data_IF_322634081367
#
_entry.id   IF_322634081367
#
_cell.length_a   1.000
_cell.length_b   1.000
_cell.length_c   1.000
_cell.angle_alpha   90.00
_cell.angle_beta   90.00
_cell.angle_gamma   90.00
#
_symmetry.space_group_name_H-M   'P 1'
#
loop_
_entity.id
_entity.type
_entity.pdbx_description
1 polymer ?
#
# COMPACT_ATOMS: atom_id res chain seq x y z
N UNK A 1 -18.53 16.22 -9.95
CA UNK A 1 -17.93 15.88 -8.69
C UNK A 1 -18.66 14.31 -8.90
N UNK A 2 -19.86 14.10 -9.81
CA UNK A 2 -20.26 12.60 -10.19
C UNK A 2 -19.13 11.29 -10.22
N UNK A 3 -17.87 11.89 -11.16
CA UNK A 3 -16.96 10.87 -12.12
C UNK A 3 -16.15 10.21 -10.17
N UNK A 4 -15.82 11.06 -9.38
CA UNK A 4 -14.88 10.56 -8.23
C UNK A 4 -16.12 9.58 -7.87
N UNK A 5 -16.91 9.50 -7.66
CA UNK A 5 -17.93 8.77 -6.59
C UNK A 5 -18.05 6.99 -6.85
N UNK A 6 -17.93 7.42 -8.09
CA UNK A 6 -17.46 5.42 -9.01
C UNK A 6 -15.84 5.34 -8.41
N UNK A 7 -15.14 5.97 -8.22
CA UNK A 7 -13.74 5.88 -7.86
C UNK A 7 -13.83 5.68 -6.54
N UNK A 8 -14.09 5.93 -5.78
CA UNK A 8 -14.27 6.10 -4.23
C UNK A 8 -15.03 5.02 -3.60
N UNK A 9 -16.11 4.65 -4.02
CA UNK A 9 -16.67 3.38 -4.24
C UNK A 9 -16.02 2.43 -4.65
N UNK A 10 -15.25 2.29 -5.92
CA UNK A 10 -14.57 1.00 -6.02
C UNK A 10 -13.04 0.62 -5.03
N UNK A 11 -12.89 2.23 -4.53
CA UNK A 11 -11.87 1.78 -3.63
C UNK A 11 -12.21 1.49 -1.92
N UNK A 12 -13.38 1.98 -1.87
CA UNK A 12 -14.16 1.16 -0.55
C UNK A 12 -14.63 0.04 -0.20
N UNK A 13 -15.01 -0.64 -1.52
CA UNK A 13 -15.39 -2.02 -1.76
C UNK A 13 -14.04 -2.52 -2.11
N UNK A 14 -12.88 -2.19 -2.49
CA UNK A 14 -12.12 -3.09 -2.53
C UNK A 14 -10.96 -3.17 -1.29
N UNK A 15 -11.27 -1.95 -0.92
CA UNK A 15 -11.14 -2.24 1.09
C UNK A 15 -11.83 -3.06 1.90
N UNK A 16 -12.99 -3.06 1.69
CA UNK A 16 -13.93 -4.06 2.16
C UNK A 16 -13.46 -5.71 2.29
N UNK A 17 -13.39 -5.81 1.11
CA UNK A 17 -12.94 -6.97 0.45
C UNK A 17 -11.81 -7.93 0.90
N UNK A 18 -10.46 -6.99 1.14
CA UNK A 18 -9.27 -7.85 1.42
C UNK A 18 -10.04 -7.63 3.24
N UNK A 19 -9.61 -6.93 3.60
CA UNK A 19 -10.68 -6.71 4.95
C UNK A 19 -11.10 -8.39 5.38
N UNK A 20 -11.88 -8.52 4.61
CA UNK A 20 -12.90 -9.21 4.80
C UNK A 20 -12.23 -10.95 3.94
N UNK A 21 -11.44 -10.67 3.38
CA UNK A 21 -10.07 -11.77 2.95
C UNK A 21 -9.16 -12.24 4.32
N UNK A 22 -8.59 -10.87 5.03
CA UNK A 22 -8.06 -11.34 6.28
C UNK A 22 -8.31 -12.00 7.24
N UNK A 23 -9.94 -11.41 7.44
CA UNK A 23 -10.96 -11.80 8.73
C UNK A 23 -10.81 -13.46 8.47
N UNK A 24 -11.44 -13.81 7.13
CA UNK A 24 -12.07 -15.66 6.67
C UNK A 24 -10.73 -16.35 7.30
N UNK A 25 -9.52 -15.57 6.66
CA UNK A 25 -8.07 -15.94 6.82
C UNK A 25 -7.77 -16.51 8.87
N UNK A 26 -7.99 -15.43 8.90
CA UNK A 26 -7.81 -15.37 10.40
C UNK A 26 -8.22 -16.56 11.29
N UNK A 27 -9.59 -16.27 11.13
CA UNK A 27 -10.64 -17.11 11.72
C UNK A 27 -10.38 -18.70 11.48
N UNK A 28 -9.78 -19.22 10.06
CA UNK A 28 -9.73 -20.70 9.41
C UNK A 28 -10.77 -20.89 8.93
N UNK A 29 -11.84 -20.50 8.56
CA UNK A 29 -13.10 -20.53 8.00
C UNK A 29 -12.38 -21.21 6.42
N UNK A 30 -12.86 -22.94 5.99
CA UNK A 30 -12.72 -23.12 5.41
C UNK A 30 -14.05 -23.36 3.81
N UNK A 31 -13.70 -23.94 2.82
CA UNK A 31 -14.44 -24.31 1.83
C UNK A 31 -14.99 -23.29 0.92
N UNK A 32 -16.01 -22.87 0.56
CA UNK A 32 -16.43 -22.14 -0.51
C UNK A 32 -16.09 -20.50 0.14
N UNK A 33 -16.49 -20.12 1.13
CA UNK A 33 -16.13 -19.19 1.67
C UNK A 33 -13.94 -18.36 1.57
N UNK A 34 -13.65 -19.57 2.05
CA UNK A 34 -11.96 -19.08 1.68
C UNK A 34 -11.63 -18.55 0.31
N UNK A 35 -12.66 -19.67 -0.91
CA UNK A 35 -12.46 -19.38 -2.50
C UNK A 35 -12.92 -18.39 -2.20
N UNK A 36 -13.83 -17.78 -1.98
CA UNK A 36 -14.70 -16.08 -2.37
C UNK A 36 -13.59 -15.39 -1.57
N UNK A 37 -13.19 -15.22 -0.66
CA UNK A 37 -12.65 -14.70 0.43
C UNK A 37 -11.32 -14.10 -0.44
N UNK A 38 -10.49 -15.21 -0.98
CA UNK A 38 -9.04 -15.43 -1.67
C UNK A 38 -9.25 -14.72 -2.78
N UNK A 39 -10.37 -14.50 -3.77
CA UNK A 39 -10.96 -13.79 -4.83
C UNK A 39 -11.35 -12.44 -4.38
N UNK A 40 -11.52 -12.12 -3.26
CA UNK A 40 -11.87 -10.44 -2.76
C UNK A 40 -10.31 -9.82 -2.63
N UNK A 41 -9.43 -10.86 -2.23
CA UNK A 41 -7.93 -10.56 -2.17
C UNK A 41 -7.55 -9.89 -3.57
N UNK A 42 -7.73 -9.97 -5.16
CA UNK A 42 -7.24 -9.47 -6.01
C UNK A 42 -8.34 -7.46 -5.92
N UNK A 43 -9.40 -7.52 -4.98
CA UNK A 43 -9.73 -5.91 -4.17
C UNK A 43 -8.15 -5.58 -4.24
N UNK A 44 -7.32 -5.96 -3.86
CA UNK A 44 -5.62 -5.12 -3.86
C UNK A 44 -5.42 -4.08 -5.44
N UNK A 45 -5.68 -4.89 -6.37
CA UNK A 45 -5.09 -4.55 -8.06
C UNK A 45 -6.19 -3.17 -8.06
N UNK A 46 -7.14 -3.84 -7.87
CA UNK A 46 -8.33 -2.70 -8.15
C UNK A 46 -8.39 -1.34 -7.29
N UNK A 47 -7.87 -1.71 -6.11
CA UNK A 47 -7.52 -0.33 -4.87
C UNK A 47 -6.15 0.48 -5.47
N UNK A 48 -5.26 -0.47 -5.83
CA UNK A 48 -3.72 -0.05 -6.64
C UNK A 48 -4.46 1.16 -7.78
N UNK A 49 -5.11 0.42 -8.76
CA UNK A 49 -5.51 0.99 -10.42
C UNK A 49 -5.95 2.02 -9.45
N UNK A 50 -6.98 2.15 -8.70
CA UNK A 50 -7.76 3.45 -8.72
C UNK A 50 -7.47 4.70 -7.89
N UNK A 51 -6.25 3.96 -7.10
CA UNK A 51 -5.43 4.97 -6.51
C UNK A 51 -4.26 5.61 -7.04
N UNK A 52 -3.63 5.15 -8.35
CA UNK A 52 -3.35 5.59 -9.35
C UNK A 52 -3.81 6.44 -10.01
N UNK A 53 -5.10 5.92 -10.82
CA UNK A 53 -5.79 7.29 -11.28
C UNK A 53 -6.30 8.76 -10.49
N UNK A 54 -6.59 8.49 -9.00
CA UNK A 54 -6.69 9.40 -8.33
C UNK A 54 -5.74 10.35 -8.22
N UNK A 55 -4.35 9.38 -8.21
CA UNK A 55 -2.90 10.17 -8.25
C UNK A 55 -2.70 11.62 -9.33
N UNK A 56 -3.31 10.74 -10.93
CA UNK A 56 -3.17 11.51 -11.78
C UNK A 56 -4.62 12.96 -12.01
N UNK A 57 -5.29 12.35 -11.29
CA UNK A 57 -6.58 13.74 -11.36
C UNK A 57 -6.50 14.99 -10.25
N UNK A 58 -5.46 14.53 -9.03
CA UNK A 58 -4.92 15.03 -8.45
C UNK A 58 -3.84 16.31 -8.55
N UNK A 59 -3.27 15.44 -10.03
CA UNK A 59 -2.34 16.31 -10.86
C UNK A 59 -2.55 17.15 -11.35
N UNK A 60 -3.74 16.77 -12.65
CA UNK A 60 -4.42 17.47 -13.49
C UNK A 60 -5.10 18.94 -13.11
N UNK A 61 -5.74 18.26 -11.41
CA UNK A 61 -6.32 19.56 -9.83
C UNK A 61 -5.82 20.75 -9.82
N UNK A 62 -4.63 20.09 -9.33
CA UNK A 62 -3.34 21.10 -9.14
C UNK A 62 -2.11 20.48 -8.65
N UNK A 63 -1.42 21.05 -9.86
CA UNK A 63 0.10 20.34 -10.03
C UNK A 63 0.89 21.11 -9.04
N UNK A 64 1.19 20.17 -8.19
CA UNK A 64 2.39 20.29 -7.30
C UNK A 64 3.77 20.31 -7.74
N UNK A 65 4.85 20.83 -7.04
CA UNK A 65 5.92 20.71 -7.35
C UNK A 65 6.19 19.15 -6.67
N UNK A 66 6.87 18.14 -7.58
CA UNK A 66 7.43 16.82 -7.15
C UNK A 66 8.11 16.93 -5.66
N UNK A 67 8.67 17.55 -5.23
CA UNK A 67 9.30 17.46 -4.10
C UNK A 67 8.01 17.77 -2.96
N UNK A 68 7.55 18.58 -3.08
CA UNK A 68 5.70 19.09 -2.31
C UNK A 68 4.86 17.62 -2.69
N UNK A 69 5.05 17.32 -3.14
CA UNK A 69 4.14 16.07 -3.74
C UNK A 69 4.63 14.94 -2.81
N UNK A 70 5.77 14.36 -3.22
CA UNK A 70 6.59 13.39 -1.91
C UNK A 70 6.48 13.53 -0.69
N UNK A 71 6.80 14.86 -0.39
CA UNK A 71 6.68 14.86 1.08
C UNK A 71 5.31 15.38 1.79
N UNK A 72 4.05 15.82 1.15
CA UNK A 72 2.98 15.74 1.60
C UNK A 72 2.49 13.63 1.76
N UNK A 73 2.96 12.99 0.42
CA UNK A 73 2.69 11.37 0.77
C UNK A 73 2.99 10.87 2.03
N UNK A 74 4.91 10.78 1.74
CA UNK A 74 5.36 10.12 2.67
C UNK A 74 5.12 10.30 3.58
N UNK A 75 4.94 11.82 4.17
CA UNK A 75 5.01 12.28 5.99
C UNK A 75 3.75 11.59 6.31
N UNK A 76 2.45 11.23 5.48
CA UNK A 76 1.33 11.17 5.55
C UNK A 76 1.43 9.41 5.40
N UNK A 77 2.28 8.26 5.33
CA UNK A 77 2.04 7.20 5.05
C UNK A 77 3.42 6.52 5.94
N UNK A 78 4.27 7.02 5.48
CA UNK A 78 5.94 6.44 5.97
C UNK A 78 6.06 6.80 7.24
N UNK A 79 5.32 7.67 7.72
CA UNK A 79 5.76 8.33 9.43
C UNK A 79 4.92 7.25 10.35
N UNK A 80 3.81 7.28 10.16
CA UNK A 80 2.82 6.07 10.34
C UNK A 80 3.58 4.88 10.48
N UNK A 81 3.71 4.05 9.55
CA UNK A 81 4.78 2.82 9.17
C UNK A 81 5.96 2.54 10.09
N UNK A 82 6.89 4.03 9.77
CA UNK A 82 7.83 3.99 10.55
C UNK A 82 8.11 3.17 11.87
N UNK A 83 7.29 4.53 12.59
CA UNK A 83 6.59 4.47 14.08
C UNK A 83 6.09 2.86 14.67
N UNK A 84 5.56 2.48 13.87
CA UNK A 84 5.05 0.85 13.94
C UNK A 84 5.75 -0.11 13.66
N UNK A 85 6.42 0.42 12.69
CA UNK A 85 7.28 -0.95 12.60
C UNK A 85 9.06 -0.79 13.62
N UNK A 86 9.21 0.05 14.16
CA UNK A 86 10.04 0.47 15.18
C UNK A 86 9.12 0.30 16.10
N UNK A 87 8.51 0.35 16.69
CA UNK A 87 7.46 -0.51 18.04
C UNK A 87 7.67 -2.17 17.98
N UNK A 88 7.01 -2.53 16.57
CA UNK A 88 7.17 -4.19 16.44
C UNK A 88 8.54 -4.51 16.63
N UNK A 89 10.01 -3.68 16.09
CA UNK A 89 11.44 -4.26 16.27
C UNK A 89 11.50 -4.43 17.68
N UNK A 90 11.05 -3.22 18.63
CA UNK A 90 11.22 -3.30 20.07
C UNK A 90 10.64 -4.69 20.46
N UNK A 91 9.75 -4.79 20.25
CA UNK A 91 8.72 -6.22 21.07
C UNK A 91 9.12 -7.55 20.43
N UNK A 92 9.95 -7.20 19.21
CA UNK A 92 10.18 -8.54 18.53
C UNK A 92 11.86 -8.89 19.31
N UNK A 93 12.68 -7.80 19.98
CA UNK A 93 13.96 -7.49 20.36
C UNK A 93 13.31 -8.13 21.75
N UNK A 94 12.66 -7.39 22.42
CA UNK A 94 12.14 -7.68 23.84
C UNK A 94 11.80 -9.79 23.93
N UNK A 95 11.66 -10.18 22.71
CA UNK A 95 11.15 -11.43 22.96
C UNK A 95 12.04 -12.29 22.39
N UNK A 96 13.13 -12.09 21.98
CA UNK A 96 14.65 -12.33 21.24
C UNK A 96 14.12 -12.96 20.03
N UNK A 97 13.41 -12.43 19.27
CA UNK A 97 13.31 -12.69 17.83
C UNK A 97 13.94 -11.52 16.87
N UNK A 98 14.10 -12.30 15.56
CA UNK A 98 14.92 -11.32 14.37
C UNK A 98 14.17 -10.41 14.39
N UNK A 99 14.77 -8.76 14.57
CA UNK A 99 14.16 -7.80 14.33
C UNK A 99 15.02 -6.72 13.43
N UNK A 100 16.10 -7.20 13.11
CA UNK A 100 16.93 -6.35 12.07
C UNK A 100 16.40 -6.30 10.97
N UNK A 101 16.40 -7.48 10.18
CA UNK A 101 16.21 -7.80 8.55
C UNK A 101 15.03 -7.08 8.29
N UNK A 102 13.73 -7.48 9.12
CA UNK A 102 12.35 -7.33 9.20
C UNK A 102 12.28 -5.54 9.48
N UNK A 103 13.03 -4.93 10.41
CA UNK A 103 12.73 -3.86 9.83
C UNK A 103 13.47 -2.58 8.89
N UNK A 104 14.63 -3.23 8.68
CA UNK A 104 15.26 -2.65 7.28
C UNK A 104 14.08 -2.68 5.93
N UNK A 105 13.56 -4.08 5.63
CA UNK A 105 12.63 -4.46 5.30
C UNK A 105 11.43 -3.34 4.90
N UNK A 106 11.02 -3.10 5.67
CA UNK A 106 10.09 -2.09 5.91
C UNK A 106 10.14 -0.41 5.84
N UNK A 107 11.95 -0.47 6.54
CA UNK A 107 12.14 1.02 6.42
C UNK A 107 12.54 1.31 5.30
N UNK A 108 13.57 0.53 4.35
CA UNK A 108 13.72 1.02 3.08
C UNK A 108 13.18 0.39 1.90
N UNK A 109 11.68 0.12 2.58
CA UNK A 109 10.86 -0.42 1.06
C UNK A 109 11.03 -1.51 0.12
N UNK A 110 12.21 -2.43 0.92
CA UNK A 110 12.45 -3.30 -0.17
C UNK A 110 12.22 -4.90 -0.12
N UNK A 111 10.89 -4.75 1.05
CA UNK A 111 10.59 -6.12 1.54
C UNK A 111 9.83 -6.78 0.50
N UNK A 112 9.19 -6.18 -0.17
CA UNK A 112 8.23 -7.06 -1.20
C UNK A 112 9.13 -7.87 -2.30
N UNK A 113 10.82 -8.13 -2.65
CA UNK A 113 11.74 -8.72 -3.05
C UNK A 113 12.07 -9.93 -2.31
N UNK A 114 12.21 -9.59 -1.50
CA UNK A 114 12.51 -10.89 -0.34
C UNK A 114 11.49 -11.50 0.18
N UNK A 115 11.12 -12.74 -0.10
CA UNK A 115 10.35 -13.83 0.23
C UNK A 115 10.47 -14.01 1.44
N UNK A 116 11.40 -14.05 2.00
CA UNK A 116 11.27 -14.08 3.49
C UNK A 116 10.82 -12.43 4.60
N UNK A 117 10.93 -11.79 4.06
CA UNK A 117 10.41 -10.43 4.31
C UNK A 117 9.12 -10.14 4.12
N UNK A 118 8.60 -11.00 3.08
CA UNK A 118 7.36 -10.30 2.67
C UNK A 118 6.31 -10.00 3.81
N UNK A 119 5.76 -11.38 4.46
CA UNK A 119 5.28 -11.73 5.49
C UNK A 119 5.80 -11.01 6.77
N UNK A 120 7.34 -10.89 6.95
CA UNK A 120 7.72 -9.79 8.13
C UNK A 120 6.78 -9.13 8.95
N UNK A 121 6.37 -8.45 9.86
CA UNK A 121 6.00 -7.47 10.31
C UNK A 121 4.90 -7.38 10.32
N UNK A 122 3.72 -7.76 9.49
CA UNK A 122 2.48 -7.82 9.04
C UNK A 122 2.63 -8.46 7.65
N UNK A 123 1.55 -9.18 7.03
CA UNK A 123 1.70 -9.70 5.78
C UNK A 123 1.37 -8.09 4.91
N UNK A 124 0.09 -7.93 5.19
CA UNK A 124 -0.68 -6.12 4.55
C UNK A 124 0.75 -5.32 4.54
N UNK A 125 2.11 -5.37 5.15
CA UNK A 125 3.28 -3.77 5.17
C UNK A 125 3.32 -3.81 3.83
N UNK A 126 3.66 -4.81 2.94
CA UNK A 126 4.41 -5.13 1.54
C UNK A 126 3.56 -4.03 0.66
N UNK A 127 1.97 -3.71 1.01
CA UNK A 127 1.46 -2.98 0.39
C UNK A 127 2.35 -1.30 0.86
N UNK A 128 2.43 -1.08 1.96
CA UNK A 128 2.96 -0.10 1.99
C UNK A 128 4.12 0.89 1.15
N UNK A 129 5.38 -0.69 1.01
CA UNK A 129 6.29 -0.20 0.72
C UNK A 129 6.17 -0.22 -1.36
N UNK A 130 5.15 -1.05 -1.73
CA UNK A 130 4.51 -0.81 -3.03
C UNK A 130 3.96 0.61 -3.48
N UNK A 131 2.96 1.31 -2.46
CA UNK A 131 2.41 2.49 -2.93
C UNK A 131 3.42 3.80 -3.17
N UNK A 132 4.62 3.37 -2.21
CA UNK A 132 5.24 4.82 -2.29
C UNK A 132 6.58 4.47 -3.25
N UNK A 133 6.69 3.41 -3.41
CA UNK A 133 7.47 3.37 -4.96
C UNK A 133 6.46 3.91 -5.66
N UNK A 134 5.47 3.78 -6.08
CA UNK A 134 4.77 4.08 -7.16
C UNK A 134 4.61 5.07 -6.79
N UNK A 135 4.75 6.27 -5.78
CA UNK A 135 5.00 7.48 -5.41
C UNK A 135 6.47 8.25 -6.38
N UNK A 136 7.26 7.50 -6.21
CA UNK A 136 8.67 7.77 -6.61
C UNK A 136 8.75 7.29 -7.83
N UNK A 137 7.77 6.49 -8.69
CA UNK A 137 8.09 6.53 -10.07
C UNK A 137 6.88 7.37 -10.76
N UNK A 138 6.00 7.94 -10.21
CA UNK A 138 5.13 8.35 -10.60
C UNK A 138 5.39 9.28 -11.39
N UNK A 139 7.00 10.25 -11.22
CA UNK A 139 7.50 11.59 -12.21
C UNK A 139 7.86 10.71 -13.24
N UNK A 140 7.95 9.63 -13.52
CA UNK A 140 8.95 8.78 -14.49
C UNK A 140 7.66 8.16 -15.32
N UNK A 141 6.62 8.12 -15.18
CA UNK A 141 5.26 7.59 -15.53
C UNK A 141 4.75 8.81 -16.11
N UNK A 142 4.81 10.05 -15.93
CA UNK A 142 3.66 11.34 -16.18
C UNK A 142 5.18 11.67 -17.10
N UNK A 143 6.15 11.63 -17.25
CA UNK A 143 7.71 11.99 -18.31
C UNK A 143 7.40 10.74 -19.45
N UNK A 144 7.29 9.95 -19.03
CA UNK A 144 7.19 8.60 -20.35
C UNK A 144 6.03 8.97 -21.15
N UNK A 145 4.59 9.02 -20.15
CA UNK A 145 4.00 9.34 -21.32
C UNK A 145 3.33 10.70 -21.53
N UNK A 146 4.68 11.71 -21.74
CA UNK A 146 4.68 12.84 -22.17
C UNK A 146 2.90 13.49 -22.32
N UNK A 147 2.86 13.29 -21.14
CA UNK A 147 1.45 14.23 -20.46
C UNK A 147 2.15 15.52 -19.89
N UNK A 148 2.51 16.09 -20.94
CA UNK A 148 1.96 17.38 -20.67
C UNK A 148 0.89 18.45 -20.30
N UNK A 149 1.10 18.21 -18.85
CA UNK A 149 0.68 18.81 -17.94
C UNK A 149 0.46 20.63 -18.38
N UNK A 150 -1.36 20.54 -18.88
CA UNK A 150 -0.90 22.21 -19.14
C UNK A 150 -0.72 23.19 -18.41
#
# INVERSE_FOLDING_TARGET
MRKLDVVNFLRGYSISTIVIMHLVGMLGISGIWEKAAAFGGAGVHVFILCSGFGLYLSYLRKPLGYIAFLKKRFTRIYMPMAVLCVATAVWMACMGREWFMPLWGNLLLFKMFVPELESSMGGQMWFVSTIIQFYLAWPLIVKLFNIRGG
#
